data_IF_303682890579
#
_entry.id   IF_303682890579
#
_cell.length_a   1.000
_cell.length_b   1.000
_cell.length_c   1.000
_cell.angle_alpha   90.00
_cell.angle_beta   90.00
_cell.angle_gamma   90.00
#
_symmetry.space_group_name_H-M   'P 1'
#
loop_
_entity.id
_entity.type
_entity.pdbx_description
1 polymer ?
#
# COMPACT_ATOMS: atom_id res chain seq x y z
N UNK A 1 -25.59 -45.70 -46.35
CA UNK A 1 -24.07 -46.93 -46.03
C UNK A 1 -22.64 -46.40 -46.39
N UNK A 2 -21.97 -46.70 -45.62
CA UNK A 2 -20.66 -46.37 -45.49
C UNK A 2 -20.55 -44.91 -44.52
N UNK A 3 -19.32 -44.65 -44.00
CA UNK A 3 -18.84 -45.57 -42.96
C UNK A 3 -17.84 -44.67 -41.91
N UNK A 4 -18.46 -44.90 -40.12
CA UNK A 4 -17.29 -43.88 -39.41
C UNK A 4 -15.82 -44.08 -39.09
N UNK A 5 -15.31 -43.19 -38.96
CA UNK A 5 -13.56 -43.08 -38.33
C UNK A 5 -13.44 -42.30 -37.44
N UNK A 6 -13.46 -42.34 -36.18
CA UNK A 6 -12.45 -42.70 -35.51
C UNK A 6 -11.16 -42.01 -35.06
N UNK A 7 -11.68 -41.66 -33.71
CA UNK A 7 -10.31 -40.99 -32.92
C UNK A 7 -9.78 -39.79 -33.27
N UNK A 8 -9.56 -38.87 -32.51
CA UNK A 8 -7.96 -38.03 -31.42
C UNK A 8 -8.99 -37.24 -30.85
N UNK A 9 -8.77 -37.92 -29.20
CA UNK A 9 -7.53 -37.88 -28.24
C UNK A 9 -7.03 -36.95 -28.68
N UNK A 10 -6.93 -35.46 -27.95
CA UNK A 10 -5.74 -34.46 -27.42
C UNK A 10 -6.20 -34.16 -26.26
N UNK A 11 -6.13 -34.35 -25.15
CA UNK A 11 -6.65 -33.48 -23.88
C UNK A 11 -6.02 -32.22 -23.88
N UNK A 12 -6.53 -31.32 -23.82
CA UNK A 12 -6.02 -29.66 -23.39
C UNK A 12 -5.21 -29.38 -21.95
N UNK A 13 -4.46 -29.48 -22.10
CA UNK A 13 -3.79 -29.57 -20.41
C UNK A 13 -4.45 -27.82 -19.89
N UNK A 14 -4.83 -28.01 -19.13
CA UNK A 14 -5.08 -26.75 -18.24
C UNK A 14 -3.62 -26.48 -17.33
N UNK A 15 -2.91 -25.44 -18.63
CA UNK A 15 -1.66 -24.94 -17.70
C UNK A 15 -1.91 -23.60 -16.55
N UNK A 16 -2.30 -23.90 -15.58
CA UNK A 16 -2.06 -23.82 -14.37
C UNK A 16 -0.91 -23.17 -14.01
N UNK A 17 -0.16 -21.38 -15.12
CA UNK A 17 1.11 -20.61 -14.51
C UNK A 17 0.81 -20.35 -13.14
N UNK A 18 1.68 -20.18 -12.78
CA UNK A 18 1.85 -20.09 -11.34
C UNK A 18 1.34 -18.53 -11.12
N UNK A 19 0.69 -18.17 -10.33
CA UNK A 19 -0.15 -16.74 -9.75
C UNK A 19 1.46 -16.23 -9.03
N UNK A 20 2.62 -15.44 -9.90
CA UNK A 20 3.27 -14.53 -9.25
C UNK A 20 2.62 -13.68 -8.67
N UNK A 21 2.47 -13.48 -7.31
CA UNK A 21 1.69 -12.58 -6.38
C UNK A 21 3.13 -11.66 -6.64
N UNK A 22 2.98 -10.74 -7.67
CA UNK A 22 4.00 -9.65 -7.72
C UNK A 22 3.93 -8.68 -6.02
N UNK A 23 4.95 -8.97 -5.29
CA UNK A 23 4.83 -8.49 -4.00
C UNK A 23 4.81 -6.80 -4.25
N UNK A 24 4.11 -5.93 -3.26
CA UNK A 24 3.82 -5.05 -3.75
C UNK A 24 4.93 -4.00 -3.59
N UNK A 25 5.70 -3.90 -4.95
CA UNK A 25 6.98 -2.28 -5.22
C UNK A 25 6.91 -1.58 -4.69
N UNK A 26 5.57 -0.90 -3.26
CA UNK A 26 5.48 0.18 -3.32
C UNK A 26 6.22 0.22 -1.93
N UNK A 27 7.11 -0.42 -1.36
CA UNK A 27 8.30 -0.62 -0.17
C UNK A 27 9.67 -0.01 -0.39
N UNK A 28 10.02 -0.10 -2.11
CA UNK A 28 11.07 0.36 -2.26
C UNK A 28 11.02 1.73 -3.37
N UNK A 29 10.62 2.32 -3.18
CA UNK A 29 10.11 4.00 -3.78
C UNK A 29 10.37 4.98 -2.40
N UNK A 30 10.24 4.49 -1.50
CA UNK A 30 10.51 5.34 -0.19
C UNK A 30 11.75 5.50 0.40
N UNK A 31 12.40 6.76 0.30
CA UNK A 31 13.49 6.97 0.57
C UNK A 31 14.02 6.17 1.88
N UNK A 32 14.01 5.40 2.78
CA UNK A 32 14.52 4.49 3.59
C UNK A 32 15.77 4.13 3.68
N UNK A 33 16.63 4.29 2.37
CA UNK A 33 18.11 4.09 2.24
C UNK A 33 19.01 4.89 3.40
N UNK A 34 18.62 6.06 3.42
CA UNK A 34 19.41 7.08 3.88
C UNK A 34 18.95 7.30 5.22
N UNK A 35 18.35 6.45 6.22
CA UNK A 35 18.27 6.99 7.84
C UNK A 35 18.63 5.14 8.22
N UNK A 36 19.20 5.14 9.77
CA UNK A 36 18.76 4.33 10.38
C UNK A 36 17.76 3.35 10.74
N UNK A 37 17.85 1.92 10.67
CA UNK A 37 16.89 1.24 10.66
C UNK A 37 15.59 1.43 12.05
N UNK A 38 16.45 2.02 13.31
CA UNK A 38 15.71 2.50 14.42
C UNK A 38 15.07 3.33 14.51
N UNK A 39 15.81 4.49 13.72
CA UNK A 39 14.86 5.84 13.43
C UNK A 39 13.28 5.93 12.51
N UNK A 40 14.06 4.97 11.59
CA UNK A 40 12.86 4.70 10.12
C UNK A 40 11.57 4.17 10.90
N UNK A 41 12.35 3.38 11.73
CA UNK A 41 11.21 2.75 12.52
C UNK A 41 10.12 3.35 13.54
N UNK A 42 10.70 4.27 14.41
CA UNK A 42 10.31 5.53 14.63
C UNK A 42 9.71 6.45 14.18
N UNK A 43 10.05 6.56 13.04
CA UNK A 43 9.47 7.63 11.92
C UNK A 43 8.24 7.63 11.55
N UNK A 44 8.01 6.19 11.25
CA UNK A 44 7.11 5.21 10.38
C UNK A 44 6.00 4.97 11.92
N UNK A 45 6.27 5.16 12.96
CA UNK A 45 5.18 4.68 13.97
C UNK A 45 4.60 6.22 14.32
N UNK A 46 5.12 7.27 14.31
CA UNK A 46 4.81 8.66 14.19
C UNK A 46 3.45 8.80 12.72
N UNK A 47 3.94 8.68 12.04
CA UNK A 47 3.04 8.42 11.24
C UNK A 47 1.70 7.95 11.33
N UNK A 48 2.16 6.48 11.25
CA UNK A 48 0.93 5.82 12.02
C UNK A 48 -0.15 6.02 12.80
N UNK A 49 0.81 6.94 13.81
CA UNK A 49 -0.23 7.34 14.77
C UNK A 49 -1.06 8.25 14.32
N UNK A 50 -0.22 9.53 13.70
CA UNK A 50 -0.90 11.09 13.56
C UNK A 50 -1.93 10.58 12.15
N UNK A 51 -1.94 9.80 11.54
CA UNK A 51 -2.66 8.90 10.16
C UNK A 51 -3.69 8.39 10.87
N UNK A 52 -3.70 7.69 12.40
CA UNK A 52 -4.98 6.77 13.05
C UNK A 52 -5.67 8.77 13.52
N UNK A 53 -4.88 9.35 14.27
CA UNK A 53 -5.60 10.53 14.66
C UNK A 53 -6.49 11.41 14.13
N UNK A 54 -5.70 11.19 12.19
CA UNK A 54 -6.79 12.10 11.22
C UNK A 54 -7.98 10.87 10.72
N UNK A 55 -7.62 9.96 11.59
CA UNK A 55 -8.91 8.76 10.87
C UNK A 55 -8.60 8.14 9.54
N UNK A 56 -7.98 8.17 8.91
CA UNK A 56 -7.11 7.65 7.92
C UNK A 56 -6.87 5.87 8.13
N UNK A 57 -7.06 5.52 9.25
CA UNK A 57 -6.95 3.93 10.00
C UNK A 57 -5.50 3.46 9.25
N UNK A 58 -4.14 4.10 9.53
CA UNK A 58 -3.07 3.23 9.31
C UNK A 58 -2.69 1.98 9.62
N UNK A 59 -3.69 1.02 10.64
CA UNK A 59 -3.78 0.13 11.25
C UNK A 59 -3.15 0.38 12.73
N UNK A 60 -2.26 -0.80 12.95
CA UNK A 60 -1.29 -1.13 14.39
C UNK A 60 -0.09 -0.08 14.33
N UNK A 61 0.28 0.66 15.05
CA UNK A 61 1.60 1.75 15.54
C UNK A 61 2.34 0.42 15.56
N UNK A 62 3.58 -0.12 14.99
CA UNK A 62 4.56 -1.10 14.96
C UNK A 62 5.66 -0.60 14.36
N UNK A 63 5.66 0.66 13.40
CA UNK A 63 6.85 0.97 12.82
C UNK A 63 7.15 0.33 11.67
N UNK A 64 6.44 -0.34 11.25
CA UNK A 64 6.60 -1.31 9.65
C UNK A 64 5.84 -0.55 8.69
N UNK A 65 5.98 -0.31 7.38
CA UNK A 65 5.61 0.67 6.36
C UNK A 65 4.43 -0.72 5.90
N UNK A 66 3.58 -1.19 6.19
CA UNK A 66 2.56 -2.19 5.19
C UNK A 66 1.43 -1.85 4.23
N UNK A 67 1.14 -2.80 3.52
CA UNK A 67 -0.22 -1.84 2.38
C UNK A 67 -1.72 -1.57 3.57
N UNK A 68 -1.25 -1.30 4.50
CA UNK A 68 -2.19 -0.75 5.26
C UNK A 68 -2.23 0.93 5.67
N UNK A 69 -0.89 0.88 5.86
CA UNK A 69 -0.28 2.15 6.28
C UNK A 69 -0.24 3.22 4.93
N UNK A 70 0.37 2.15 4.22
CA UNK A 70 0.57 3.01 2.36
C UNK A 70 -0.82 3.70 1.66
N UNK A 71 -1.77 2.67 1.89
CA UNK A 71 -3.82 3.00 1.86
C UNK A 71 -3.43 4.20 2.41
N UNK A 72 -3.09 4.05 4.14
CA UNK A 72 -3.82 5.52 4.79
C UNK A 72 -3.26 6.46 3.98
N UNK A 73 -1.69 6.50 4.11
CA UNK A 73 -1.32 7.46 3.32
C UNK A 73 -1.46 8.13 2.09
N UNK A 74 -1.96 6.99 1.32
CA UNK A 74 -2.24 7.82 -0.25
C UNK A 74 -3.65 8.32 -0.02
N UNK A 75 -4.76 7.73 1.32
CA UNK A 75 -5.65 8.75 1.20
C UNK A 75 -5.45 9.75 1.55
N UNK A 76 -4.86 10.14 2.63
CA UNK A 76 -4.35 11.01 3.43
C UNK A 76 -4.28 12.39 2.10
N UNK A 77 -3.12 11.82 1.47
CA UNK A 77 -2.22 12.60 0.39
C UNK A 77 -3.48 12.89 -0.38
N UNK A 78 -4.33 12.15 -0.70
CA UNK A 78 -5.44 12.79 -1.60
C UNK A 78 -6.63 13.68 -1.10
N UNK A 79 -6.62 13.73 0.48
CA UNK A 79 -7.53 14.13 1.29
C UNK A 79 -7.07 15.70 1.31
N UNK A 80 -5.80 15.88 1.44
CA UNK A 80 -4.57 17.43 1.51
C UNK A 80 -3.79 18.09 0.11
N UNK A 81 -4.53 17.23 -0.81
CA UNK A 81 -4.31 17.53 -1.91
C UNK A 81 -2.31 17.81 -2.29
N UNK A 82 -1.81 16.79 -1.75
CA UNK A 82 -0.81 16.18 -2.17
C UNK A 82 -0.28 15.53 -2.96
N UNK A 83 1.10 15.13 -3.85
CA UNK A 83 1.18 13.94 -4.37
C UNK A 83 1.07 13.07 -3.99
N UNK A 84 0.99 12.16 -4.23
CA UNK A 84 0.03 10.48 -3.89
C UNK A 84 0.91 9.27 -4.38
N UNK A 85 2.26 9.46 -3.63
CA UNK A 85 3.30 8.39 -3.93
C UNK A 85 3.31 7.60 -3.06
N UNK A 86 2.22 7.40 -1.62
CA UNK A 86 2.32 6.88 -0.94
C UNK A 86 3.01 6.18 0.15
N UNK A 87 4.61 6.90 0.13
CA UNK A 87 5.48 7.24 1.17
C UNK A 87 5.67 7.29 2.37
N UNK A 88 6.21 7.25 2.95
CA UNK A 88 6.75 7.75 4.47
C UNK A 88 7.94 8.35 3.64
N UNK A 89 7.48 10.05 4.13
CA UNK A 89 8.88 11.28 4.29
C UNK A 89 8.66 11.87 4.95
N UNK A 90 9.62 12.69 5.56
CA UNK A 90 9.86 13.81 6.23
C UNK A 90 8.67 14.97 6.43
N UNK A 91 8.57 14.93 5.09
CA UNK A 91 7.27 15.99 4.45
C UNK A 91 6.03 15.83 5.20
N UNK A 92 5.74 14.68 4.75
CA UNK A 92 4.28 14.02 4.99
C UNK A 92 4.20 14.21 6.52
N UNK A 93 5.43 13.43 7.59
CA UNK A 93 4.48 13.55 8.74
C UNK A 93 5.03 15.04 9.42
N UNK A 94 5.84 16.01 8.49
CA UNK A 94 5.69 17.51 9.12
C UNK A 94 4.21 18.02 8.63
N UNK A 95 3.29 17.60 7.67
CA UNK A 95 2.60 17.87 7.04
C UNK A 95 1.04 17.46 7.98
N UNK A 96 1.31 15.76 8.53
CA UNK A 96 0.64 15.64 9.15
C UNK A 96 0.75 16.83 10.54
N UNK A 97 1.66 16.84 11.04
CA UNK A 97 1.98 17.53 12.69
C UNK A 97 1.46 18.93 12.40
N UNK A 98 1.57 19.55 11.25
CA UNK A 98 1.45 21.31 11.28
C UNK A 98 0.42 21.95 10.56
N UNK A 99 -0.05 20.76 9.94
CA UNK A 99 -1.65 21.03 8.97
C UNK A 99 -2.52 21.44 9.89
N UNK A 100 -3.10 22.80 9.98
CA UNK A 100 -4.22 23.53 10.89
C UNK A 100 -5.14 24.04 9.91
N UNK A 101 -6.41 24.02 9.77
CA UNK A 101 -6.73 22.92 10.73
C UNK A 101 -6.95 21.53 10.22
N UNK A 102 -7.03 20.43 11.49
CA UNK A 102 -6.45 19.18 10.97
C UNK A 102 -7.57 18.44 9.69
N UNK A 103 -6.56 17.51 8.95
CA UNK A 103 -7.47 17.16 7.68
C UNK A 103 -8.10 15.58 7.94
N UNK A 104 -9.37 15.76 8.33
CA UNK A 104 -10.00 14.33 8.79
C UNK A 104 -9.98 13.75 8.07
N UNK A 105 -10.17 11.93 7.85
CA UNK A 105 -10.86 11.20 6.39
C UNK A 105 -12.45 11.37 6.35
N UNK A 106 -12.99 11.49 5.15
CA UNK A 106 -14.62 11.93 4.84
C UNK A 106 -14.88 10.51 5.44
N UNK A 107 -16.09 10.52 5.90
CA UNK A 107 -17.37 9.39 6.86
C UNK A 107 -17.51 8.62 5.39
N UNK A 108 -17.14 8.01 4.63
CA UNK A 108 -18.23 7.23 3.63
C UNK A 108 -19.84 7.04 4.31
N UNK A 109 -20.61 7.52 3.42
CA UNK A 109 -21.79 7.24 4.08
C UNK A 109 -21.91 6.21 3.49
#
# INVERSE_FOLDING_TARGET
MIRPLLIALLAVPCVVGPLTVAAPAFAASCGAGSMPPEMFKTYVSGVQEALNEHGFRAGKVDGKAGGQTGSAIRAYQRAAKLPVDGCVSKELLDHLNFVQPKIYASKRR
#
